data_IF_533889992649
#
_entry.id   IF_533889992649
#
_cell.length_a   1.000
_cell.length_b   1.000
_cell.length_c   1.000
_cell.angle_alpha   90.00
_cell.angle_beta   90.00
_cell.angle_gamma   90.00
#
_symmetry.space_group_name_H-M   'P 1'
#
loop_
_entity.id
_entity.type
_entity.pdbx_description
1 polymer ?
#
# COMPACT_ATOMS: atom_id res chain seq x y z
N UNK A 1 10.90 8.43 -5.87
CA UNK A 1 9.84 9.69 -5.88
C UNK A 1 10.33 10.07 -4.56
N UNK A 2 10.34 9.69 -3.36
CA UNK A 2 10.91 10.76 -2.19
C UNK A 2 12.56 11.10 -2.33
N UNK A 3 13.18 10.16 -2.67
CA UNK A 3 14.25 10.86 -2.58
C UNK A 3 14.33 12.16 -3.54
N UNK A 4 13.85 12.03 -4.87
CA UNK A 4 13.42 13.47 -5.78
C UNK A 4 13.28 14.55 -5.14
N UNK A 5 11.81 14.08 -4.48
CA UNK A 5 11.45 14.98 -3.33
C UNK A 5 12.50 15.89 -2.19
N UNK A 6 13.16 15.11 -1.64
CA UNK A 6 14.38 15.80 -0.77
C UNK A 6 15.53 16.14 -1.38
N UNK A 7 15.89 15.43 -2.97
CA UNK A 7 17.06 16.46 -3.52
C UNK A 7 16.37 18.29 -3.94
N UNK A 8 15.34 18.51 -4.12
CA UNK A 8 14.68 19.68 -4.40
C UNK A 8 15.30 21.07 -3.75
N UNK A 9 15.72 21.60 -3.97
CA UNK A 9 16.81 22.81 -3.14
C UNK A 9 16.15 23.19 -2.55
N UNK A 10 14.24 23.92 -2.65
CA UNK A 10 13.37 24.87 -1.50
C UNK A 10 12.28 24.30 -1.76
N UNK A 11 11.82 24.63 -0.28
CA UNK A 11 10.46 24.32 -0.17
C UNK A 11 8.98 24.44 -1.00
N UNK A 12 9.28 25.82 -1.48
CA UNK A 12 8.56 26.07 -2.63
C UNK A 12 8.72 25.39 -3.96
N UNK A 13 9.58 24.23 -4.70
CA UNK A 13 9.63 23.54 -5.01
C UNK A 13 9.38 21.93 -5.16
N UNK A 14 9.50 21.50 -3.84
CA UNK A 14 8.80 20.63 -3.02
C UNK A 14 7.33 20.22 -3.49
N UNK A 15 6.71 21.54 -2.26
CA UNK A 15 5.40 21.77 -2.72
C UNK A 15 4.83 21.73 -3.91
N UNK A 16 5.53 22.73 -4.83
CA UNK A 16 4.76 21.91 -6.27
C UNK A 16 5.10 20.72 -6.98
N UNK A 17 6.34 20.34 -6.48
CA UNK A 17 6.28 18.88 -7.00
C UNK A 17 5.43 17.80 -6.18
N UNK A 18 4.96 18.13 -5.18
CA UNK A 18 4.09 17.68 -4.08
C UNK A 18 2.30 18.03 -4.91
N UNK A 19 2.29 18.94 -5.34
CA UNK A 19 0.52 19.65 -6.28
C UNK A 19 0.78 18.54 -7.16
N UNK A 20 2.01 18.66 -8.34
CA UNK A 20 2.33 18.32 -9.29
C UNK A 20 1.49 16.52 -9.83
N UNK A 21 2.12 15.49 -8.57
CA UNK A 21 2.51 14.49 -8.49
C UNK A 21 1.31 14.05 -7.95
N UNK A 22 0.03 14.54 -7.12
CA UNK A 22 -1.49 14.54 -6.65
C UNK A 22 -2.05 14.71 -7.42
N UNK A 23 -2.23 15.31 -8.56
CA UNK A 23 -2.88 15.62 -9.83
C UNK A 23 -2.52 14.40 -10.58
N UNK A 24 -1.46 14.00 -11.10
CA UNK A 24 -0.51 13.28 -11.66
C UNK A 24 -1.38 11.86 -11.39
N UNK A 25 -1.79 11.49 -9.94
CA UNK A 25 -2.15 10.06 -9.49
C UNK A 25 -3.46 10.38 -9.64
N UNK A 26 -4.23 11.62 -9.25
CA UNK A 26 -5.60 12.29 -9.38
C UNK A 26 -6.30 11.59 -10.64
N UNK A 27 -5.53 12.01 -12.01
CA UNK A 27 -5.89 11.88 -13.03
C UNK A 27 -5.62 10.16 -13.68
N UNK A 28 -4.85 9.74 -13.37
CA UNK A 28 -4.48 8.48 -14.06
C UNK A 28 -4.55 7.04 -12.81
N UNK A 29 -4.61 7.04 -11.45
CA UNK A 29 -4.91 6.40 -10.43
C UNK A 29 -2.76 6.68 -9.83
N UNK A 30 -3.38 6.13 -8.86
CA UNK A 30 -1.86 6.21 -7.69
C UNK A 30 -1.15 4.98 -8.28
N UNK A 31 -1.80 4.01 -9.12
CA UNK A 31 -0.15 3.28 -9.44
C UNK A 31 0.41 4.16 -10.55
N UNK A 32 -0.23 3.93 -11.67
CA UNK A 32 0.03 4.85 -13.02
C UNK A 32 0.43 6.13 -12.96
N UNK A 33 -0.12 6.91 -11.94
CA UNK A 33 -0.21 7.93 -11.81
C UNK A 33 1.57 8.34 -10.93
N UNK A 34 1.80 7.53 -10.08
CA UNK A 34 3.23 7.23 -9.60
C UNK A 34 4.02 6.75 -10.82
N UNK A 35 4.09 6.25 -11.70
CA UNK A 35 4.75 5.38 -12.48
C UNK A 35 5.18 6.43 -13.85
N UNK A 36 4.49 7.30 -14.04
CA UNK A 36 4.25 8.68 -14.90
C UNK A 36 5.36 9.22 -14.28
N UNK A 37 5.08 9.98 -12.69
CA UNK A 37 6.01 10.58 -12.02
C UNK A 37 7.56 10.73 -12.00
N UNK A 38 7.70 8.73 -12.13
CA UNK A 38 9.13 8.52 -12.12
C UNK A 38 9.57 8.18 -13.15
N UNK A 39 8.97 8.38 -14.43
CA UNK A 39 9.52 8.29 -15.80
C UNK A 39 9.95 9.76 -16.17
N UNK A 40 8.45 10.81 -15.54
CA UNK A 40 8.59 12.09 -16.01
C UNK A 40 10.26 12.74 -15.29
N UNK A 41 10.57 12.77 -14.02
CA UNK A 41 11.66 12.99 -13.03
C UNK A 41 12.74 12.66 -13.83
N UNK A 42 12.95 11.22 -14.17
CA UNK A 42 13.62 11.02 -15.00
C UNK A 42 14.47 11.73 -16.42
N UNK A 43 13.24 12.23 -16.85
CA UNK A 43 13.61 12.84 -18.10
C UNK A 43 13.41 13.97 -18.05
N UNK A 44 13.58 15.05 -16.55
CA UNK A 44 14.22 16.36 -16.70
C UNK A 44 15.53 16.58 -16.32
N UNK A 45 15.66 17.53 -17.43
CA UNK A 45 17.49 17.56 -17.52
C UNK A 45 17.68 18.42 -16.25
N UNK A 46 17.09 19.34 -15.98
CA UNK A 46 17.06 20.63 -14.96
C UNK A 46 16.20 20.62 -13.82
N UNK A 47 15.89 19.65 -13.05
CA UNK A 47 15.05 19.73 -12.11
C UNK A 47 14.86 21.36 -11.11
N UNK A 48 15.88 22.33 -11.23
CA UNK A 48 15.76 23.74 -10.67
C UNK A 48 14.69 24.61 -11.40
N UNK A 49 15.65 24.36 -12.55
CA UNK A 49 14.41 25.44 -13.69
C UNK A 49 13.39 24.87 -14.30
N UNK A 50 13.05 23.73 -14.27
CA UNK A 50 11.66 22.61 -14.46
C UNK A 50 10.77 23.68 -13.26
N UNK A 51 11.04 23.24 -12.05
CA UNK A 51 10.09 23.90 -11.04
C UNK A 51 9.91 25.21 -10.70
N UNK A 52 11.03 25.92 -11.11
CA UNK A 52 10.98 27.56 -10.98
C UNK A 52 10.19 27.89 -12.44
N UNK A 53 10.21 27.24 -13.72
CA UNK A 53 9.38 28.08 -14.25
C UNK A 53 7.73 27.20 -14.25
N UNK A 54 7.35 25.83 -13.59
CA UNK A 54 6.25 25.73 -13.28
C UNK A 54 5.76 26.18 -12.57
N UNK A 55 6.76 26.53 -11.22
CA UNK A 55 5.99 27.68 -10.08
C UNK A 55 5.80 29.20 -10.96
N UNK A 56 6.13 29.92 -11.73
CA UNK A 56 5.90 31.28 -12.32
C UNK A 56 4.28 30.95 -12.91
N UNK A 57 4.43 29.81 -13.97
CA UNK A 57 3.14 29.75 -14.52
C UNK A 57 2.03 29.09 -13.54
N UNK A 58 2.30 28.74 -12.87
CA UNK A 58 1.22 28.34 -11.94
C UNK A 58 0.39 28.89 -11.51
N UNK A 59 0.52 30.53 -11.03
CA UNK A 59 -0.60 31.22 -10.60
C UNK A 59 -1.61 31.65 -11.60
N UNK A 60 -0.87 31.75 -12.95
CA UNK A 60 -1.49 31.90 -13.96
C UNK A 60 -2.88 30.59 -14.49
N UNK A 61 -2.18 29.45 -14.11
CA UNK A 61 -3.60 28.33 -14.21
C UNK A 61 -4.26 27.71 -13.26
N UNK A 62 -3.71 28.08 -12.29
CA UNK A 62 -4.95 28.28 -11.14
C UNK A 62 -6.32 29.65 -11.36
N UNK A 63 -5.73 30.96 -11.83
CA UNK A 63 -6.74 32.00 -12.44
C UNK A 63 -7.45 31.28 -13.34
N UNK A 64 -7.39 30.45 -13.90
CA UNK A 64 -7.86 30.21 -15.06
C UNK A 64 -8.81 28.34 -14.95
N UNK A 65 -8.63 28.51 -13.77
CA UNK A 65 -8.93 26.82 -13.33
C UNK A 65 -8.53 25.78 -13.92
N UNK A 66 -7.46 25.97 -14.23
CA UNK A 66 -6.53 24.59 -15.17
C UNK A 66 -5.96 23.87 -13.81
N UNK A 67 -5.91 22.74 -14.08
CA UNK A 67 -4.99 21.86 -13.36
C UNK A 67 -3.80 21.28 -14.14
N UNK A 68 -2.50 20.83 -13.57
CA UNK A 68 -1.41 20.78 -13.96
C UNK A 68 -1.19 19.33 -13.50
N UNK A 69 -0.35 18.31 -14.26
CA UNK A 69 -0.13 16.86 -13.99
C UNK A 69 1.20 17.04 -14.31
N UNK A 70 2.37 15.82 -14.40
CA UNK A 70 3.12 15.62 -14.99
C UNK A 70 3.45 14.29 -15.95
N UNK A 71 3.82 14.20 -17.18
CA UNK A 71 3.90 13.37 -17.92
C UNK A 71 4.54 12.59 -18.15
N UNK A 72 4.93 11.28 -18.11
CA UNK A 72 6.30 10.03 -17.98
C UNK A 72 7.06 10.71 -19.41
N UNK A 73 7.22 11.89 -19.93
CA UNK A 73 8.35 12.51 -20.97
C UNK A 73 8.51 13.90 -20.36
N UNK A 74 8.09 14.02 -18.90
CA UNK A 74 8.44 15.11 -18.29
C UNK A 74 8.04 16.35 -18.64
N UNK A 75 7.37 16.34 -19.70
CA UNK A 75 6.30 17.74 -19.53
C UNK A 75 5.36 17.77 -18.47
N UNK A 76 4.29 19.16 -18.26
CA UNK A 76 3.44 19.18 -17.73
C UNK A 76 2.30 19.16 -18.89
N UNK A 77 1.05 18.45 -18.18
CA UNK A 77 -0.21 18.21 -18.56
C UNK A 77 -0.78 18.86 -18.16
N UNK A 78 -1.60 19.72 -18.89
CA UNK A 78 -2.75 21.06 -18.68
C UNK A 78 -4.30 20.27 -18.72
N UNK A 79 -5.04 20.02 -18.03
CA UNK A 79 -6.33 19.24 -18.14
C UNK A 79 -6.47 18.18 -18.29
N UNK A 80 -5.35 17.15 -18.06
CA UNK A 80 -5.11 15.73 -18.68
C UNK A 80 -5.16 15.54 -20.10
N UNK A 81 -5.28 16.87 -21.10
CA UNK A 81 -5.42 16.94 -22.56
C UNK A 81 -3.87 17.31 -23.40
N UNK A 82 -3.54 18.14 -22.61
CA UNK A 82 -2.60 19.00 -23.54
C UNK A 82 -0.91 18.71 -22.98
N UNK A 83 -0.38 18.59 -23.53
CA UNK A 83 1.15 18.57 -22.95
C UNK A 83 2.16 19.76 -23.21
N UNK A 84 3.10 20.47 -22.81
CA UNK A 84 3.41 21.39 -22.69
C UNK A 84 5.22 21.56 -21.91
N UNK A 85 5.17 21.93 -22.55
CA UNK A 85 7.30 22.25 -21.86
C UNK A 85 6.99 23.48 -20.78
N UNK A 86 7.39 23.23 -19.42
CA UNK A 86 7.08 24.50 -18.95
C UNK A 86 7.86 25.56 -19.18
N UNK A 87 9.30 25.49 -19.98
CA UNK A 87 10.04 26.88 -20.49
C UNK A 87 9.65 27.59 -21.41
N UNK A 88 8.63 26.62 -22.67
CA UNK A 88 8.07 27.19 -23.84
C UNK A 88 6.47 27.69 -22.86
N UNK A 89 5.87 27.31 -22.17
CA UNK A 89 4.84 28.06 -21.13
C UNK A 89 5.31 29.07 -20.34
N UNK A 90 6.29 29.25 -19.61
CA UNK A 90 7.03 30.53 -19.46
C UNK A 90 7.39 31.39 -20.23
N UNK A 91 8.19 31.45 -21.74
CA UNK A 91 8.29 32.29 -22.31
C UNK A 91 7.21 32.80 -23.02
N UNK A 92 6.14 32.37 -23.45
CA UNK A 92 4.50 32.69 -23.74
C UNK A 92 4.05 34.34 -23.39
N UNK A 93 4.82 34.44 -22.59
CA UNK A 93 4.42 35.45 -21.72
C UNK A 93 3.43 35.60 -20.96
N UNK A 94 2.60 36.91 -20.10
CA UNK A 94 1.63 36.32 -19.25
C UNK A 94 0.03 36.16 -20.31
N UNK A 95 0.13 37.14 -21.73
CA UNK A 95 -1.02 37.18 -22.42
C UNK A 95 -1.07 36.07 -22.99
N UNK A 96 0.28 35.58 -23.61
CA UNK A 96 0.04 34.65 -24.39
C UNK A 96 -0.88 33.07 -23.68
N UNK A 97 -0.32 33.21 -22.25
CA UNK A 97 -0.34 32.03 -21.58
C UNK A 97 -1.79 32.77 -21.29
N UNK A 98 -2.46 33.80 -21.35
CA UNK A 98 -4.22 33.83 -20.90
C UNK A 98 -4.97 33.74 -21.87
N UNK A 99 -4.33 33.82 -23.12
CA UNK A 99 -5.01 33.36 -24.59
C UNK A 99 -5.23 31.43 -24.42
N UNK A 100 -4.05 31.29 -24.18
CA UNK A 100 -3.60 29.74 -24.21
C UNK A 100 -4.87 29.07 -23.11
N UNK A 101 -4.85 29.52 -22.07
CA UNK A 101 -5.47 29.17 -21.01
C UNK A 101 -6.90 29.01 -21.40
N UNK A 102 -7.28 30.39 -21.65
CA UNK A 102 -8.71 30.32 -22.20
C UNK A 102 -9.50 29.77 -22.91
N UNK A 103 -8.86 29.23 -23.95
CA UNK A 103 -8.47 28.22 -25.15
C UNK A 103 -9.22 26.63 -24.76
N UNK A 104 -8.28 26.79 -23.66
CA UNK A 104 -8.44 25.31 -23.07
C UNK A 104 -9.54 24.87 -22.42
N UNK A 105 -10.09 25.92 -22.14
CA UNK A 105 -11.44 25.82 -21.19
C UNK A 105 -11.09 25.12 -19.79
N UNK A 106 -12.07 25.25 -18.76
CA UNK A 106 -11.97 25.06 -17.15
C UNK A 106 -11.53 23.60 -17.05
N UNK A 107 -11.32 23.13 -15.82
CA UNK A 107 -10.99 22.00 -15.91
C UNK A 107 -12.37 21.16 -15.33
N UNK A 108 -12.21 20.11 -15.62
CA UNK A 108 -13.78 18.92 -15.69
C UNK A 108 -13.70 18.69 -13.84
N UNK A 109 -14.42 18.56 -12.79
CA UNK A 109 -14.12 18.39 -11.30
C UNK A 109 -14.40 17.60 -11.14
N UNK A 110 -14.79 16.01 -11.70
CA UNK A 110 -15.72 15.12 -11.78
C UNK A 110 -15.09 14.16 -10.57
N UNK A 111 -13.57 14.18 -10.21
CA UNK A 111 -13.39 13.47 -9.16
C UNK A 111 -12.61 13.94 -7.67
N UNK A 112 -12.61 13.40 -6.63
CA UNK A 112 -12.23 13.75 -5.32
C UNK A 112 -10.44 14.46 -5.29
N UNK A 113 -10.27 15.20 -4.27
CA UNK A 113 -9.32 15.59 -4.67
C UNK A 113 -8.32 14.57 -3.61
N UNK A 114 -6.68 14.25 -4.04
CA UNK A 114 -5.78 13.53 -3.91
C UNK A 114 -4.92 14.29 -2.66
N UNK A 115 -4.04 13.51 -1.93
CA UNK A 115 -3.68 14.11 -1.04
C UNK A 115 -2.37 14.37 -1.40
N UNK A 116 -2.02 15.53 -1.45
CA UNK A 116 -1.11 16.18 -2.09
C UNK A 116 0.69 15.72 -1.10
N UNK A 117 0.45 15.17 0.16
CA UNK A 117 1.85 14.55 0.36
C UNK A 117 1.95 13.01 -0.16
N UNK A 118 2.61 12.90 -1.06
CA UNK A 118 3.83 11.45 -1.16
C UNK A 118 4.17 10.61 -0.42
N UNK A 119 3.20 10.04 0.27
CA UNK A 119 3.31 8.49 0.92
C UNK A 119 4.15 7.87 0.04
N UNK A 120 5.34 7.24 0.28
CA UNK A 120 5.96 5.85 -0.38
C UNK A 120 4.72 5.15 -0.78
N UNK A 121 4.85 4.53 -1.65
CA UNK A 121 4.15 3.33 -2.45
C UNK A 121 4.77 1.92 -1.50
N UNK A 122 5.72 1.91 -0.62
CA UNK A 122 5.84 0.85 0.49
C UNK A 122 5.03 1.97 1.91
N UNK A 123 3.99 0.85 2.28
CA UNK A 123 3.87 0.65 3.63
C UNK A 123 4.89 1.77 4.61
N UNK A 124 4.87 2.91 4.72
CA UNK A 124 5.44 3.88 5.80
C UNK A 124 4.06 4.96 6.25
N UNK A 125 3.49 3.68 7.44
CA UNK A 125 2.44 4.75 8.30
C UNK A 125 3.43 5.83 8.84
N UNK A 126 3.31 7.14 8.49
CA UNK A 126 4.06 8.22 9.22
C UNK A 126 2.83 8.84 10.41
N UNK A 127 3.13 8.46 11.62
CA UNK A 127 2.55 9.36 12.56
C UNK A 127 2.50 10.53 12.66
N UNK A 128 1.29 11.42 13.13
CA UNK A 128 1.07 12.66 13.51
C UNK A 128 1.26 12.25 14.66
N UNK A 129 2.04 12.93 15.58
CA UNK A 129 2.10 12.98 17.07
C UNK A 129 3.21 14.21 17.15
N UNK A 130 2.95 15.54 17.55
CA UNK A 130 3.93 16.14 17.78
C UNK A 130 5.38 16.00 18.85
N UNK A 131 6.41 16.49 18.46
CA UNK A 131 7.69 16.59 19.61
C UNK A 131 8.43 15.13 19.62
N UNK A 132 9.79 15.97 19.41
CA UNK A 132 11.05 15.29 19.75
C UNK A 132 11.15 13.96 19.20
N UNK A 133 12.50 13.87 19.26
CA UNK A 133 13.63 12.60 18.25
C UNK A 133 13.92 11.32 19.30
N UNK A 134 13.52 10.33 18.42
CA UNK A 134 13.73 9.42 18.38
C UNK A 134 13.58 7.98 17.61
N UNK A 135 13.92 6.66 17.76
CA UNK A 135 14.31 6.45 16.12
C UNK A 135 13.59 5.55 15.21
N UNK A 136 14.34 5.39 14.34
CA UNK A 136 13.65 4.89 13.00
C UNK A 136 12.71 3.22 13.13
N UNK A 137 11.78 2.83 14.13
CA UNK A 137 11.02 1.97 14.43
C UNK A 137 9.98 2.21 13.40
N UNK A 138 10.13 0.87 12.19
CA UNK A 138 8.90 0.71 11.08
C UNK A 138 7.92 0.42 11.68
N UNK A 139 6.47 1.13 12.29
CA UNK A 139 5.49 0.64 13.03
C UNK A 139 4.58 -0.13 11.75
N UNK A 140 4.21 -1.09 11.78
CA UNK A 140 3.28 -1.71 11.11
C UNK A 140 2.23 -1.83 11.54
N UNK A 141 1.31 -0.84 11.89
CA UNK A 141 0.03 -0.51 12.51
C UNK A 141 -1.01 -0.47 11.30
N UNK A 142 -2.06 -1.59 11.70
CA UNK A 142 -3.25 -1.71 11.08
C UNK A 142 -4.41 -0.47 11.27
N UNK A 143 -4.91 -0.24 10.63
CA UNK A 143 -6.16 1.08 11.00
C UNK A 143 -7.33 0.32 10.78
N UNK A 144 -8.46 0.43 11.33
CA UNK A 144 -9.72 0.72 11.21
C UNK A 144 -9.82 0.77 9.60
N UNK A 145 -10.99 0.29 9.00
CA UNK A 145 -10.99 0.46 7.61
C UNK A 145 -10.31 1.18 6.54
N UNK A 146 -8.52 0.61 6.89
CA UNK A 146 -8.01 1.03 6.20
C UNK A 146 -7.70 0.09 4.85
N UNK A 147 -7.72 0.45 3.46
CA UNK A 147 -7.27 -0.72 2.53
C UNK A 147 -5.97 -0.68 2.42
N UNK A 148 -5.19 -2.30 2.71
CA UNK A 148 -4.03 -2.29 2.69
C UNK A 148 -3.22 -2.92 1.27
N UNK A 149 -2.44 -2.34 0.41
CA UNK A 149 -2.42 -3.19 -0.51
C UNK A 149 -1.17 -4.17 -0.30
N UNK A 150 -1.33 -5.69 -0.58
CA UNK A 150 -0.48 -6.71 -0.43
C UNK A 150 -0.58 -7.34 -1.36
N UNK A 151 0.94 -6.98 -2.49
CA UNK A 151 1.52 -7.90 -3.13
C UNK A 151 0.34 -7.11 -4.78
N UNK A 152 -0.24 -8.07 -5.27
CA UNK A 152 -1.62 -8.00 -6.26
C UNK A 152 -3.15 -7.71 -5.70
N UNK A 153 -3.34 -8.23 -3.95
CA UNK A 153 -3.97 -7.75 -3.44
C UNK A 153 -4.19 -6.64 -3.06
N UNK A 154 -5.43 -6.22 -2.56
CA UNK A 154 -6.39 -5.17 -2.27
C UNK A 154 -7.28 -5.63 -0.85
N UNK A 155 -6.90 -5.49 0.31
CA UNK A 155 -7.32 -5.81 1.39
C UNK A 155 -7.91 -4.88 2.51
N UNK A 156 -9.30 -5.02 2.29
CA UNK A 156 -9.71 -3.64 3.41
C UNK A 156 -9.93 -4.27 5.03
N UNK A 157 -9.19 -3.53 5.79
CA UNK A 157 -9.53 -4.16 7.19
C UNK A 157 -10.56 -3.50 7.95
N UNK A 158 -11.60 -4.45 8.61
CA UNK A 158 -12.31 -3.89 9.18
C UNK A 158 -12.34 -3.42 10.76
N UNK A 159 -13.07 -2.53 11.21
CA UNK A 159 -12.96 -2.17 12.51
C UNK A 159 -12.63 -3.39 13.09
N UNK A 160 -13.51 -4.41 13.78
CA UNK A 160 -13.31 -5.39 14.18
C UNK A 160 -12.23 -6.27 14.26
N UNK A 161 -12.09 -6.16 12.96
CA UNK A 161 -10.55 -6.89 12.46
C UNK A 161 -9.03 -6.11 12.96
N UNK A 162 -9.18 -5.35 12.57
CA UNK A 162 -7.79 -4.09 13.20
C UNK A 162 -8.10 -4.58 15.47
N UNK A 163 -8.91 -4.30 15.92
CA UNK A 163 -9.20 -4.45 17.24
C UNK A 163 -8.46 -5.43 17.51
N UNK A 164 -9.08 -6.90 16.51
CA UNK A 164 -8.14 -8.25 16.86
C UNK A 164 -7.38 -8.76 16.65
N UNK A 165 -6.19 -8.23 16.02
CA UNK A 165 -5.14 -8.02 15.90
C UNK A 165 -4.23 -7.29 16.65
N UNK A 166 -4.99 -6.40 17.57
CA UNK A 166 -4.28 -5.45 18.11
C UNK A 166 -4.27 -6.59 19.33
N UNK A 167 -5.68 -6.73 19.77
CA UNK A 167 -5.57 -7.35 21.05
C UNK A 167 -5.06 -8.80 20.97
N UNK A 168 -4.75 -10.10 20.13
CA UNK A 168 -4.09 -11.00 19.75
C UNK A 168 -3.01 -10.53 20.02
N UNK A 169 -2.14 -9.47 19.75
CA UNK A 169 -0.53 -9.14 19.55
C UNK A 169 -0.28 -8.47 21.05
N UNK A 170 -1.27 -7.69 21.67
CA UNK A 170 -1.06 -6.97 22.40
C UNK A 170 0.00 -6.73 24.05
N UNK A 171 0.85 -8.46 24.06
CA UNK A 171 1.94 -8.76 24.55
C UNK A 171 2.89 -8.89 24.13
N UNK A 172 3.08 -8.48 22.84
CA UNK A 172 4.57 -8.72 22.39
C UNK A 172 5.09 -7.46 22.32
N UNK A 173 6.69 -7.40 22.56
CA UNK A 173 7.22 -6.25 21.49
C UNK A 173 6.87 -5.86 20.30
N UNK A 174 7.52 -4.35 20.61
CA UNK A 174 7.13 -4.06 18.85
C UNK A 174 7.74 -4.46 17.94
N UNK A 175 8.94 -5.25 18.12
CA UNK A 175 10.02 -5.81 17.32
C UNK A 175 9.71 -7.06 16.96
N UNK A 176 8.88 -7.95 17.71
CA UNK A 176 8.47 -9.08 17.49
C UNK A 176 7.02 -8.91 16.92
N UNK A 177 6.19 -8.18 17.30
CA UNK A 177 5.03 -7.18 16.29
C UNK A 177 5.50 -7.05 14.98
N UNK A 178 6.24 -6.42 14.70
CA UNK A 178 6.80 -5.62 13.63
C UNK A 178 6.92 -6.98 12.67
N UNK A 179 7.85 -7.61 13.41
CA UNK A 179 8.25 -9.04 11.90
C UNK A 179 7.19 -10.34 12.12
N UNK A 180 6.52 -10.07 12.84
CA UNK A 180 5.77 -11.40 13.00
C UNK A 180 4.63 -10.64 11.53
N UNK A 181 4.23 -9.39 11.79
CA UNK A 181 3.21 -8.35 10.98
C UNK A 181 3.69 -9.05 9.30
N UNK A 182 4.99 -8.58 9.75
CA UNK A 182 5.93 -8.98 7.63
C UNK A 182 5.97 -10.34 7.52
N UNK A 183 6.17 -11.32 8.21
CA UNK A 183 6.01 -12.15 7.57
C UNK A 183 4.33 -13.22 7.70
N UNK A 184 3.43 -12.18 7.96
CA UNK A 184 2.22 -12.29 7.62
C UNK A 184 1.41 -11.94 6.90
N UNK A 185 1.94 -10.99 6.43
CA UNK A 185 2.02 -10.14 4.57
C UNK A 185 2.33 -10.74 4.24
N UNK A 186 3.62 -11.36 3.89
CA UNK A 186 4.42 -11.97 2.53
C UNK A 186 3.65 -13.71 2.73
N UNK A 187 3.11 -14.09 3.56
CA UNK A 187 2.18 -14.80 3.36
C UNK A 187 1.18 -15.15 2.53
N UNK A 188 0.30 -13.63 2.98
CA UNK A 188 -0.91 -12.95 2.39
C UNK A 188 -0.23 -12.70 0.71
N UNK A 189 0.79 -12.52 0.67
CA UNK A 189 0.83 -11.72 -0.63
C UNK A 189 1.46 -13.07 -1.80
N UNK A 190 1.89 -14.05 -1.32
CA UNK A 190 2.03 -15.47 -2.00
C UNK A 190 0.51 -16.13 -1.67
N UNK A 191 -0.51 -15.82 -1.93
CA UNK A 191 -1.32 -16.34 -1.42
C UNK A 191 -1.98 -16.14 -3.27
N UNK A 192 -2.90 -17.33 -4.01
CA UNK A 192 -3.45 -17.16 -5.74
C UNK A 192 -4.89 -16.78 -4.90
N UNK A 193 -5.47 -16.35 -6.15
CA UNK A 193 -7.35 -16.56 -5.77
C UNK A 193 -7.98 -17.31 -5.01
N UNK A 194 -7.47 -18.66 -5.41
CA UNK A 194 -8.29 -20.43 -5.78
C UNK A 194 -8.27 -19.81 -3.71
N UNK A 195 -7.05 -19.84 -3.49
CA UNK A 195 -6.56 -19.80 -2.02
C UNK A 195 -7.18 -18.86 -1.35
N UNK A 196 -6.97 -17.96 -1.67
CA UNK A 196 -7.78 -16.89 -1.08
C UNK A 196 -8.91 -16.85 -0.75
N UNK A 197 -10.25 -17.69 -1.63
CA UNK A 197 -11.26 -18.15 -1.78
C UNK A 197 -11.50 -18.93 -0.72
N UNK A 198 -10.86 -20.36 -0.77
CA UNK A 198 -10.60 -20.74 0.39
C UNK A 198 -10.79 -20.58 1.82
N UNK A 199 -9.41 -19.74 2.45
CA UNK A 199 -9.61 -19.10 3.28
C UNK A 199 -10.93 -18.22 3.87
N UNK A 200 -11.33 -17.47 2.59
CA UNK A 200 -12.61 -16.78 3.15
C UNK A 200 -13.96 -18.09 2.81
N UNK A 201 -13.60 -18.95 2.81
CA UNK A 201 -14.63 -20.08 3.10
C UNK A 201 -14.54 -20.96 4.53
N UNK A 202 -13.48 -20.64 5.04
CA UNK A 202 -13.27 -21.31 6.80
C UNK A 202 -14.18 -20.12 7.43
N UNK A 203 -13.79 -18.69 7.49
CA UNK A 203 -14.29 -17.39 8.02
C UNK A 203 -14.74 -16.44 7.01
N UNK A 204 -15.88 -16.11 6.63
CA UNK A 204 -16.32 -15.38 5.54
C UNK A 204 -16.51 -13.90 6.08
N UNK A 205 -17.13 -13.92 7.67
CA UNK A 205 -17.12 -12.79 8.05
C UNK A 205 -15.70 -12.19 8.85
N UNK A 206 -14.48 -12.84 8.88
CA UNK A 206 -13.47 -12.50 9.18
C UNK A 206 -12.38 -12.06 8.16
N UNK A 207 -11.54 -11.08 8.13
CA UNK A 207 -10.80 -10.47 7.30
C UNK A 207 -9.43 -11.39 7.13
N UNK A 208 -9.20 -11.40 5.93
CA UNK A 208 -8.08 -12.24 5.66
C UNK A 208 -6.44 -12.21 6.80
N UNK A 209 -6.85 -10.77 7.50
CA UNK A 209 -5.41 -10.58 7.60
C UNK A 209 -5.36 -10.70 8.90
N UNK A 210 -6.85 -10.65 9.40
CA UNK A 210 -6.91 -11.72 10.88
C UNK A 210 -6.71 -12.90 11.00
N UNK A 211 -7.50 -13.42 9.99
CA UNK A 211 -7.06 -15.13 9.54
C UNK A 211 -5.56 -15.59 9.60
N UNK A 212 -4.97 -14.85 8.90
CA UNK A 212 -3.45 -15.11 8.31
C UNK A 212 -2.53 -14.75 9.52
N UNK A 213 -2.98 -13.62 10.34
CA UNK A 213 -2.16 -13.25 11.68
C UNK A 213 -2.55 -14.27 12.63
N UNK A 214 -3.58 -14.55 13.09
CA UNK A 214 -4.58 -15.73 13.78
C UNK A 214 -3.26 -17.03 13.30
N UNK A 215 -3.29 -17.48 12.30
CA UNK A 215 -2.51 -18.37 12.01
C UNK A 215 -0.82 -18.44 11.98
N UNK A 216 -0.04 -17.36 11.67
CA UNK A 216 1.38 -17.20 11.45
C UNK A 216 1.51 -17.15 13.41
N UNK A 217 0.68 -16.22 13.93
CA UNK A 217 0.70 -16.38 15.71
C UNK A 217 0.60 -17.26 16.43
N UNK A 218 -0.15 -18.40 15.88
CA UNK A 218 -0.27 -20.11 16.31
C UNK A 218 0.58 -20.45 16.00
N UNK A 219 1.17 -20.89 15.23
CA UNK A 219 1.93 -21.67 14.27
C UNK A 219 2.96 -21.43 15.39
N UNK A 220 3.93 -19.78 15.05
CA UNK A 220 5.05 -19.67 15.78
C UNK A 220 4.93 -20.19 17.37
N UNK A 221 4.08 -19.67 17.95
CA UNK A 221 3.85 -20.67 19.57
C UNK A 221 3.73 -21.44 20.03
N UNK A 222 3.64 -22.53 19.13
CA UNK A 222 3.48 -24.17 19.17
C UNK A 222 4.30 -24.84 18.13
N UNK A 223 4.62 -24.57 16.75
CA UNK A 223 5.23 -25.26 16.17
C UNK A 223 6.81 -24.21 15.68
N UNK A 224 7.69 -25.06 15.26
CA UNK A 224 9.06 -24.92 14.52
C UNK A 224 8.97 -25.02 13.51
N UNK A 225 9.50 -24.24 12.60
CA UNK A 225 9.57 -24.78 11.16
C UNK A 225 10.71 -25.27 10.45
N UNK A 226 11.33 -25.57 11.42
CA UNK A 226 12.93 -26.10 11.27
C UNK A 226 13.07 -27.38 12.45
N UNK A 227 12.36 -27.54 13.48
CA UNK A 227 12.98 -28.16 14.63
C UNK A 227 12.10 -28.70 15.69
N UNK A 228 12.57 -28.92 16.86
CA UNK A 228 11.45 -29.60 17.68
C UNK A 228 10.47 -29.49 18.25
N UNK A 229 9.30 -29.39 18.60
CA UNK A 229 8.33 -28.30 19.41
C UNK A 229 8.50 -27.51 20.75
N UNK A 230 8.70 -26.19 20.43
CA UNK A 230 9.32 -25.36 21.63
C UNK A 230 9.02 -25.69 23.11
N UNK A 231 9.82 -25.38 24.15
CA UNK A 231 9.80 -25.55 25.15
C UNK A 231 9.16 -24.40 25.39
N UNK A 232 7.99 -24.46 26.38
CA UNK A 232 7.27 -23.23 27.08
C UNK A 232 8.10 -22.17 27.73
N UNK A 233 8.94 -21.50 27.42
CA UNK A 233 9.57 -20.34 27.02
C UNK A 233 9.55 -18.89 26.61
N UNK A 234 8.81 -17.92 27.06
CA UNK A 234 8.21 -16.45 26.37
C UNK A 234 8.91 -15.86 25.17
N UNK A 235 10.46 -16.47 25.33
CA UNK A 235 11.15 -16.33 24.27
C UNK A 235 11.43 -17.26 22.81
N UNK A 236 10.27 -18.29 22.83
CA UNK A 236 9.80 -18.96 21.90
C UNK A 236 9.62 -18.47 20.27
N UNK A 237 8.80 -17.31 20.14
CA UNK A 237 8.43 -16.75 19.32
C UNK A 237 9.80 -16.04 18.59
N UNK A 238 10.42 -15.28 19.81
CA UNK A 238 11.56 -14.52 18.67
C UNK A 238 12.58 -15.30 18.20
N UNK A 239 12.95 -16.41 18.89
CA UNK A 239 13.81 -17.50 18.53
C UNK A 239 13.12 -17.78 16.78
N UNK A 240 12.09 -18.59 16.89
CA UNK A 240 11.56 -18.79 15.64
C UNK A 240 10.83 -17.88 14.67
N UNK A 241 10.72 -17.09 14.93
CA UNK A 241 11.19 -15.58 13.82
C UNK A 241 11.98 -15.31 13.56
N UNK A 242 12.75 -15.16 13.90
CA UNK A 242 14.40 -15.13 13.41
C UNK A 242 14.91 -15.95 12.12
N UNK A 243 14.15 -17.47 12.52
CA UNK A 243 14.89 -18.31 11.48
C UNK A 243 13.92 -18.10 9.71
N UNK A 244 12.91 -17.21 10.13
CA UNK A 244 12.74 -16.36 8.54
C UNK A 244 13.27 -15.10 8.08
N UNK A 245 14.20 -15.08 9.07
CA UNK A 245 15.34 -13.57 8.55
C UNK A 245 16.74 -14.28 8.59
N UNK A 246 17.39 -13.43 7.29
CA UNK A 246 18.74 -14.22 7.18
C UNK A 246 18.98 -12.51 6.24
N UNK A 247 20.45 -12.00 7.42
CA UNK A 247 20.81 -11.13 6.72
C UNK A 247 20.04 -9.49 6.69
N UNK A 248 18.84 -9.56 8.11
CA UNK A 248 17.92 -8.90 7.74
C UNK A 248 16.65 -8.53 6.33
N UNK A 249 16.56 -9.68 5.69
CA UNK A 249 15.66 -10.06 4.95
C UNK A 249 15.00 -11.47 5.00
N UNK A 250 13.76 -11.50 4.25
CA UNK A 250 12.96 -12.24 4.86
C UNK A 250 13.45 -13.61 3.43
N UNK A 251 13.17 -15.12 4.31
CA UNK A 251 14.14 -15.61 3.75
C UNK A 251 12.37 -16.43 2.41
N UNK A 252 12.54 -16.58 1.39
CA UNK A 252 11.12 -16.89 0.80
C UNK A 252 10.91 -18.29 0.55
N UNK A 253 11.75 -19.25 0.81
CA UNK A 253 11.50 -20.39 1.54
C UNK A 253 11.05 -20.78 2.39
N UNK A 254 10.89 -20.44 3.61
CA UNK A 254 10.33 -20.48 4.55
C UNK A 254 9.00 -19.76 4.75
N UNK A 255 8.64 -18.96 4.18
CA UNK A 255 7.51 -17.90 3.79
C UNK A 255 6.43 -19.31 2.66
N UNK A 256 7.39 -19.81 1.77
CA UNK A 256 6.54 -20.39 0.89
C UNK A 256 6.11 -22.34 1.96
N UNK A 257 7.03 -22.14 2.54
CA UNK A 257 6.63 -23.64 3.43
C UNK A 257 5.61 -23.29 4.66
N UNK A 258 5.55 -21.82 5.02
CA UNK A 258 4.46 -21.43 6.52
C UNK A 258 3.35 -21.38 5.37
N UNK A 259 3.22 -20.89 4.10
CA UNK A 259 2.24 -20.88 3.21
C UNK A 259 1.49 -22.58 2.84
N UNK A 260 2.20 -23.00 2.77
CA UNK A 260 1.85 -24.24 2.62
C UNK A 260 1.06 -25.11 4.14
N UNK A 261 1.69 -24.81 5.38
CA UNK A 261 1.27 -25.04 6.42
C UNK A 261 -0.35 -24.24 6.77
N UNK A 262 -0.12 -22.86 6.12
CA UNK A 262 -1.60 -22.74 6.23
C UNK A 262 -2.60 -23.11 5.49
N UNK A 263 -2.09 -23.86 3.96
CA UNK A 263 -3.25 -24.42 3.44
C UNK A 263 -3.65 -25.34 3.70
N UNK A 264 -2.84 -26.25 4.44
CA UNK A 264 -3.10 -27.58 4.35
C UNK A 264 -3.81 -27.98 6.29
N UNK A 265 -3.60 -26.67 6.90
CA UNK A 265 -4.30 -26.22 7.98
C UNK A 265 -5.98 -25.80 7.77
N UNK A 266 -6.32 -25.03 6.57
CA UNK A 266 -7.54 -24.79 5.92
C UNK A 266 -8.33 -25.87 5.60
N UNK A 267 -7.69 -26.41 4.65
CA UNK A 267 -7.74 -27.94 4.39
C UNK A 267 -8.17 -29.04 5.53
N UNK A 268 -7.58 -29.89 6.99
CA UNK A 268 -7.56 -29.93 7.76
C UNK A 268 -9.07 -29.21 8.78
N UNK A 269 -9.32 -28.00 8.88
CA UNK A 269 -10.42 -27.37 9.62
C UNK A 269 -11.67 -27.36 8.53
N UNK A 270 -11.64 -27.26 6.98
CA UNK A 270 -12.66 -27.33 6.53
C UNK A 270 -12.98 -29.06 6.41
N UNK A 271 -12.73 -29.17 6.46
CA UNK A 271 -12.64 -31.32 7.03
C UNK A 271 -13.45 -31.67 8.06
N UNK A 272 -12.47 -31.40 9.00
CA UNK A 272 -13.22 -31.45 10.50
C UNK A 272 -14.75 -30.59 10.28
N UNK A 273 -14.69 -29.57 10.18
CA UNK A 273 -16.30 -28.94 9.67
C UNK A 273 -16.96 -30.22 8.98
N UNK A 274 -16.67 -30.44 7.76
CA UNK A 274 -17.58 -31.67 7.12
C UNK A 274 -18.15 -32.50 7.99
N UNK A 275 -16.83 -32.87 8.97
CA UNK A 275 -17.66 -34.01 10.16
C UNK A 275 -18.72 -33.67 11.29
N UNK A 276 -18.15 -32.80 11.33
CA UNK A 276 -19.01 -32.34 12.85
C UNK A 276 -20.42 -32.14 11.98
N UNK A 277 -20.47 -31.25 10.79
CA UNK A 277 -21.68 -31.02 10.32
C UNK A 277 -22.35 -31.78 9.48
N UNK A 278 -22.48 -32.86 8.88
CA UNK A 278 -22.73 -33.82 8.24
C UNK A 278 -23.92 -33.90 7.27
N UNK A 279 -24.67 -33.15 8.09
CA UNK A 279 -26.34 -33.25 7.19
C UNK A 279 -26.50 -31.65 6.78
N UNK A 280 -25.96 -30.88 6.60
CA UNK A 280 -25.62 -29.28 5.98
C UNK A 280 -25.44 -29.27 4.55
N UNK A 281 -25.97 -29.24 4.15
CA UNK A 281 -25.62 -28.69 2.30
C UNK A 281 -24.71 -28.13 2.11
N UNK A 282 -23.52 -28.50 1.54
CA UNK A 282 -22.33 -27.41 1.19
C UNK A 282 -22.97 -26.94 0.03
N UNK A 283 -23.55 -25.67 -0.32
CA UNK A 283 -23.98 -25.16 -1.87
C UNK A 283 -22.92 -24.21 -2.01
N UNK A 284 -22.12 -24.75 -3.25
CA UNK A 284 -21.18 -24.33 -4.18
C UNK A 284 -21.86 -23.16 -4.50
N UNK A 285 -21.25 -21.68 -4.28
CA UNK A 285 -21.59 -20.45 -5.33
C UNK A 285 -20.77 -20.29 -6.42
N UNK A 286 -21.54 -20.80 -7.73
CA UNK A 286 -20.93 -20.88 -8.75
C UNK A 286 -20.35 -19.07 -9.54
N UNK A 287 -20.51 -18.32 -8.46
CA UNK A 287 -19.78 -17.24 -8.97
C UNK A 287 -19.00 -16.71 -8.38
N UNK A 288 -18.36 -17.41 -6.97
CA UNK A 288 -17.58 -16.89 -5.87
C UNK A 288 -16.79 -18.17 -5.25
N UNK A 289 -17.16 -19.50 -6.01
CA UNK A 289 -16.68 -20.83 -5.65
C UNK A 289 -17.11 -20.65 -3.79
N UNK A 290 -17.80 -19.78 -3.49
CA UNK A 290 -17.87 -19.50 -1.95
C UNK A 290 -18.58 -21.16 -1.64
N UNK A 291 -18.58 -21.40 -0.34
CA UNK A 291 -19.28 -22.70 0.26
C UNK A 291 -20.31 -22.31 1.12
N UNK A 292 -21.41 -22.33 1.17
CA UNK A 292 -22.42 -21.91 2.35
C UNK A 292 -22.71 -23.52 2.43
N UNK A 293 -22.87 -23.68 4.15
CA UNK A 293 -23.42 -25.00 4.75
C UNK A 293 -24.90 -24.34 5.36
N UNK A 294 -26.02 -24.81 4.48
CA UNK A 294 -26.80 -24.83 5.29
C UNK A 294 -27.75 -26.29 5.59
#
# INVERSE_FOLDING_TARGET
INEYRTSLRSNRHRKMFDKISAESRRVQGAVQGNTEVIKGIKNILNKDQYFADVLKINKDVNQHKLRISMTSDGQVNLNSMHKFNPSELYNLGKEGRAQLFSSLGTASVNTSNVPTRITPSTTAVTGYLDGEEEPRGMLVGIHPGEIIRIGTLLVRVSASGAENVALLLENLSQDVYANLMTVAFNVLSNLVPEEIARLRLLSPDEDLIVQTVKFVFNYLRHQRPFGDPSRETDNGIMVVLAEFFQNGMIRQDTILHLKDQLLNWVDSEIHQRRQQYPNKKSIVCAKCNGILFV
#
